data_IF_520379252068
#
_entry.id   IF_520379252068
#
_cell.length_a   1.000
_cell.length_b   1.000
_cell.length_c   1.000
_cell.angle_alpha   90.00
_cell.angle_beta   90.00
_cell.angle_gamma   90.00
#
_symmetry.space_group_name_H-M   'P 1'
#
loop_
_entity.id
_entity.type
_entity.pdbx_description
1 polymer ?
#
# COMPACT_ATOMS: atom_id res chain seq x y z
N UNK A 1 -24.74 4.03 -1.52
CA UNK A 1 -22.96 4.26 -2.11
C UNK A 1 -21.98 3.59 -1.48
N UNK A 2 -21.39 3.26 -2.47
CA UNK A 2 -20.00 2.29 -2.56
C UNK A 2 -19.09 3.59 -2.67
N UNK A 3 -17.79 3.22 -1.11
CA UNK A 3 -16.85 4.00 -1.17
C UNK A 3 -15.85 4.04 -2.35
N UNK A 4 -16.14 2.76 -2.56
CA UNK A 4 -14.65 2.15 -3.60
C UNK A 4 -14.85 2.84 -5.27
N UNK A 5 -15.98 3.58 -5.38
CA UNK A 5 -15.98 4.64 -6.29
C UNK A 5 -15.04 5.90 -6.51
N UNK A 6 -15.09 6.06 -5.38
CA UNK A 6 -14.04 7.45 -4.96
C UNK A 6 -12.40 6.98 -4.82
N UNK A 7 -12.38 6.09 -4.82
CA UNK A 7 -11.03 5.70 -3.55
C UNK A 7 -9.95 5.57 -5.44
N UNK A 8 -9.26 6.48 -5.39
CA UNK A 8 -8.26 6.28 -5.99
C UNK A 8 -6.84 5.99 -5.96
N UNK A 9 -6.33 5.23 -7.18
CA UNK A 9 -4.75 4.93 -6.70
C UNK A 9 -4.01 5.85 -6.44
N UNK A 10 -2.80 5.10 -5.63
CA UNK A 10 -1.89 6.13 -4.96
C UNK A 10 -0.70 5.33 -5.33
N UNK A 11 0.35 6.07 -5.16
CA UNK A 11 1.92 6.08 -5.36
C UNK A 11 2.38 5.51 -4.57
N UNK A 12 3.56 5.33 -4.62
CA UNK A 12 4.54 4.74 -3.23
C UNK A 12 4.55 5.66 -2.23
N UNK A 13 5.22 7.31 -2.86
CA UNK A 13 4.96 8.53 -1.71
C UNK A 13 3.66 8.49 -1.37
N UNK A 14 3.04 8.45 -1.89
CA UNK A 14 1.54 8.50 -1.21
C UNK A 14 0.59 7.35 -0.12
N UNK A 15 1.16 6.38 -0.14
CA UNK A 15 1.58 4.96 0.37
C UNK A 15 2.08 4.97 1.52
N UNK A 16 3.31 5.33 1.28
CA UNK A 16 4.42 5.64 2.51
C UNK A 16 3.55 6.72 3.82
N UNK A 17 3.50 7.70 2.55
CA UNK A 17 2.72 9.32 3.83
C UNK A 17 1.28 8.49 4.62
N UNK A 18 0.41 7.88 4.08
CA UNK A 18 -0.82 7.12 4.63
C UNK A 18 -0.56 6.27 5.51
N UNK A 19 1.06 5.40 5.62
CA UNK A 19 1.08 4.50 6.65
C UNK A 19 2.09 5.23 7.40
N UNK A 20 2.77 6.16 7.09
CA UNK A 20 3.26 7.14 8.68
C UNK A 20 5.03 6.31 8.25
N UNK A 21 5.59 6.12 7.04
CA UNK A 21 6.35 5.40 6.75
C UNK A 21 7.42 5.39 5.78
N UNK A 22 8.36 5.47 5.41
CA UNK A 22 9.09 5.79 4.11
C UNK A 22 9.12 4.94 2.49
N UNK A 23 9.49 5.85 1.83
CA UNK A 23 9.15 5.35 0.34
C UNK A 23 10.18 3.53 0.53
N UNK A 24 11.15 4.28 1.33
CA UNK A 24 12.28 2.66 1.10
C UNK A 24 11.26 1.60 1.70
N UNK A 25 10.85 2.00 2.50
CA UNK A 25 10.40 0.89 3.39
C UNK A 25 8.74 0.28 2.60
N UNK A 26 8.52 1.32 1.96
CA UNK A 26 7.06 0.47 0.79
C UNK A 26 7.82 -0.34 -0.04
N UNK A 27 9.05 0.11 -0.79
CA UNK A 27 9.80 -0.67 -1.61
C UNK A 27 10.15 -2.48 -1.16
N UNK A 28 10.69 -1.64 0.05
CA UNK A 28 11.09 -2.94 0.69
C UNK A 28 10.05 -4.34 0.62
N UNK A 29 9.03 -3.77 1.43
CA UNK A 29 8.17 -4.39 1.75
C UNK A 29 6.98 -5.13 0.33
N UNK A 30 7.47 -4.41 -1.04
CA UNK A 30 7.02 -4.94 -2.32
C UNK A 30 7.72 -6.14 -2.56
N UNK A 31 9.09 -6.22 -2.19
CA UNK A 31 9.69 -7.38 -2.45
C UNK A 31 9.52 -8.70 -1.79
N UNK A 32 9.15 -7.99 -0.06
CA UNK A 32 9.73 -8.72 0.88
C UNK A 32 8.24 -9.33 1.61
N UNK A 33 7.13 -8.90 1.24
CA UNK A 33 5.84 -9.50 1.93
C UNK A 33 4.86 -9.43 0.59
N UNK A 34 3.77 -9.37 1.10
CA UNK A 34 2.69 -9.88 0.36
C UNK A 34 1.80 -8.61 0.73
N UNK A 35 2.25 -7.17 0.42
CA UNK A 35 1.66 -6.00 0.95
C UNK A 35 0.76 -5.63 -0.65
N UNK A 36 -0.33 -5.45 -0.43
CA UNK A 36 -1.45 -5.42 -1.83
C UNK A 36 -0.64 -4.15 -2.81
N UNK A 37 0.07 -4.25 -3.24
CA UNK A 37 0.61 -3.58 -4.21
C UNK A 37 0.13 -4.30 -5.65
N UNK A 38 -0.02 -2.83 -7.16
CA UNK A 38 -1.03 -3.12 -8.19
C UNK A 38 0.00 -2.41 -9.07
N UNK A 39 0.86 -3.22 -10.39
CA UNK A 39 1.53 -2.51 -11.13
C UNK A 39 0.64 -2.20 -12.28
N UNK A 40 0.96 -0.69 -12.64
CA UNK A 40 0.32 -0.33 -13.87
C UNK A 40 1.27 0.55 -14.57
N UNK A 41 1.11 -0.07 -15.79
CA UNK A 41 2.42 0.13 -16.44
C UNK A 41 3.63 -0.08 -15.19
N UNK A 42 4.54 1.35 -15.61
CA UNK A 42 5.71 0.84 -15.01
C UNK A 42 6.19 1.22 -13.20
N UNK A 43 4.57 1.45 -12.94
CA UNK A 43 4.59 2.24 -11.54
C UNK A 43 3.67 0.82 -10.59
N UNK A 44 4.21 0.93 -9.33
CA UNK A 44 3.61 0.57 -8.10
C UNK A 44 2.23 1.41 -7.64
N UNK A 45 1.05 0.92 -7.59
CA UNK A 45 0.30 1.59 -7.17
C UNK A 45 -0.47 0.65 -6.23
N UNK A 46 -1.18 1.32 -5.27
CA UNK A 46 -1.74 1.02 -4.27
C UNK A 46 -3.62 1.27 -3.76
N UNK A 47 -4.17 0.61 -2.92
CA UNK A 47 -5.38 1.60 -2.52
C UNK A 47 -5.54 1.50 -1.43
N UNK A 48 -6.11 3.01 -0.58
CA UNK A 48 -5.93 2.76 0.95
C UNK A 48 -6.54 2.18 1.71
N UNK A 49 -7.52 1.45 1.39
CA UNK A 49 -8.41 0.36 2.05
C UNK A 49 -7.75 -0.86 2.34
N UNK A 50 -7.02 -1.49 0.92
CA UNK A 50 -6.58 -2.46 0.77
C UNK A 50 -4.83 -2.58 1.69
N UNK A 51 -4.08 -1.20 2.36
CA UNK A 51 -3.10 -0.58 2.95
C UNK A 51 -3.67 -1.18 4.43
N UNK A 52 -4.84 -0.11 4.84
CA UNK A 52 -5.18 -0.29 6.03
C UNK A 52 -5.75 -1.78 6.44
N UNK A 53 -6.27 -2.52 5.66
CA UNK A 53 -6.84 -3.93 5.48
C UNK A 53 -5.44 -4.57 6.16
N UNK A 54 -4.36 -4.92 5.47
CA UNK A 54 -3.35 -5.52 5.11
C UNK A 54 -2.41 -4.76 6.60
N UNK A 55 -2.56 -3.95 6.99
CA UNK A 55 -1.81 -3.71 8.30
C UNK A 55 -2.54 -4.37 9.69
N UNK A 56 -3.93 -4.27 9.61
CA UNK A 56 -4.69 -4.60 10.46
C UNK A 56 -4.83 -5.80 10.81
N UNK A 57 -4.46 -6.42 9.70
CA UNK A 57 -3.90 -8.01 9.72
C UNK A 57 -3.29 -8.00 10.02
N UNK A 58 -2.12 -7.79 10.66
CA UNK A 58 -0.89 -7.92 11.61
C UNK A 58 0.38 -7.81 10.79
N UNK A 59 0.58 -8.25 9.51
CA UNK A 59 1.19 -8.65 8.08
C UNK A 59 2.34 -7.77 8.25
N UNK A 60 1.96 -7.13 8.61
CA UNK A 60 3.31 -5.62 8.29
C UNK A 60 4.29 -5.77 9.67
N UNK A 61 3.77 -6.06 10.79
CA UNK A 61 4.40 -6.55 11.67
C UNK A 61 6.22 -7.35 11.00
N UNK A 62 7.15 -6.81 10.90
CA UNK A 62 8.32 -7.65 10.68
C UNK A 62 9.42 -7.57 11.49
N UNK A 63 9.75 -8.77 12.44
CA UNK A 63 10.20 -9.23 13.03
C UNK A 63 11.85 -8.80 12.89
#
# INVERSE_FOLDING_TARGET
MNENYAENWIGVEEAANHLGVTKDTIRNWIKKTDIPAHKIGKLWKFKRSELDAWVKSGKSAIE
#
